data_IF_921078304363
#
_entry.id   IF_921078304363
#
_cell.length_a   1.000
_cell.length_b   1.000
_cell.length_c   1.000
_cell.angle_alpha   90.00
_cell.angle_beta   90.00
_cell.angle_gamma   90.00
#
_symmetry.space_group_name_H-M   'P 1'
#
loop_
_entity.id
_entity.type
_entity.pdbx_description
1 polymer ?
#
# COMPACT_ATOMS: atom_id res chain seq x y z
N UNK A 1 -17.92 -29.22 -18.99
CA UNK A 1 -18.79 -29.25 -17.88
C UNK A 1 -19.37 -28.25 -16.79
N UNK A 2 -18.61 -27.06 -16.70
CA UNK A 2 -18.91 -26.23 -15.86
C UNK A 2 -20.39 -25.07 -16.21
N UNK A 3 -20.54 -25.18 -17.70
CA UNK A 3 -22.14 -23.96 -18.04
C UNK A 3 -23.54 -25.21 -18.57
N UNK A 4 -23.55 -25.78 -17.83
CA UNK A 4 -24.82 -26.90 -17.71
C UNK A 4 -25.72 -26.04 -17.24
N UNK A 5 -27.22 -26.08 -17.98
CA UNK A 5 -28.72 -25.47 -17.52
C UNK A 5 -29.18 -26.04 -16.07
N UNK A 6 -28.85 -27.48 -15.38
CA UNK A 6 -28.48 -27.63 -14.18
C UNK A 6 -27.65 -27.11 -13.29
N UNK A 7 -26.81 -26.42 -13.65
CA UNK A 7 -25.82 -25.23 -12.42
C UNK A 7 -26.46 -23.97 -12.42
N UNK A 8 -26.77 -23.43 -13.31
CA UNK A 8 -27.30 -22.21 -13.34
C UNK A 8 -28.49 -22.00 -12.82
N UNK A 9 -29.53 -23.34 -13.21
CA UNK A 9 -30.47 -23.52 -12.41
C UNK A 9 -30.35 -23.57 -10.47
N UNK A 10 -29.41 -24.04 -10.08
CA UNK A 10 -29.07 -24.04 -9.15
C UNK A 10 -28.51 -22.77 -8.21
N UNK A 11 -27.51 -22.23 -9.26
CA UNK A 11 -26.60 -21.25 -8.65
C UNK A 11 -27.70 -19.95 -8.55
N UNK A 12 -29.01 -20.12 -9.46
CA UNK A 12 -29.93 -18.88 -9.27
C UNK A 12 -31.08 -19.14 -8.19
N UNK A 13 -31.44 -20.60 -8.31
CA UNK A 13 -31.75 -20.41 -6.77
C UNK A 13 -31.05 -20.66 -5.28
N UNK A 14 -30.07 -20.42 -5.39
CA UNK A 14 -29.29 -20.40 -3.99
C UNK A 14 -28.67 -18.75 -4.07
N UNK A 15 -28.66 -18.19 -5.17
CA UNK A 15 -28.96 -16.61 -5.04
C UNK A 15 -30.11 -15.77 -4.68
N UNK A 16 -31.42 -16.53 -5.08
CA UNK A 16 -32.73 -16.36 -4.37
C UNK A 16 -32.98 -16.95 -3.16
N UNK A 17 -32.24 -17.96 -2.91
CA UNK A 17 -32.30 -18.56 -1.12
C UNK A 17 -31.82 -17.36 -0.39
N UNK A 18 -30.58 -16.92 -0.86
CA UNK A 18 -29.53 -16.00 -0.04
C UNK A 18 -30.15 -14.61 0.09
N UNK A 19 -30.89 -14.70 -0.98
CA UNK A 19 -31.44 -13.18 -1.04
C UNK A 19 -32.79 -12.87 -0.14
N UNK A 20 -33.36 -14.29 -0.25
CA UNK A 20 -34.69 -14.24 0.97
C UNK A 20 -34.24 -13.67 2.44
N UNK A 21 -35.10 -12.67 3.13
CA UNK A 21 -35.49 -12.08 4.37
C UNK A 21 -35.25 -13.37 5.57
N UNK A 22 -35.99 -14.31 5.37
CA UNK A 22 -35.94 -15.49 6.22
C UNK A 22 -34.56 -16.38 6.01
N UNK A 23 -33.84 -15.22 6.63
CA UNK A 23 -32.41 -15.86 7.10
C UNK A 23 -32.29 -16.19 8.33
N UNK A 24 -32.97 -17.45 8.57
CA UNK A 24 -32.45 -18.46 9.76
C UNK A 24 -32.34 -19.74 9.42
N UNK A 25 -31.67 -20.67 9.85
CA UNK A 25 -31.71 -22.02 9.77
C UNK A 25 -32.63 -22.45 11.10
N UNK A 26 -33.43 -23.37 10.95
CA UNK A 26 -33.93 -24.15 11.47
C UNK A 26 -33.19 -25.27 12.46
N UNK A 27 -31.70 -25.64 11.96
CA UNK A 27 -30.83 -26.04 12.77
C UNK A 27 -30.10 -24.97 13.91
N UNK A 28 -30.16 -24.00 13.70
CA UNK A 28 -29.68 -23.14 14.44
C UNK A 28 -30.85 -21.88 15.05
N UNK A 29 -32.09 -22.65 15.22
CA UNK A 29 -33.16 -21.95 16.45
C UNK A 29 -33.35 -20.58 16.30
N UNK A 30 -33.25 -20.37 14.80
CA UNK A 30 -33.60 -19.27 14.05
C UNK A 30 -32.59 -18.00 13.92
N UNK A 31 -31.13 -18.42 14.90
CA UNK A 31 -29.97 -17.03 14.87
C UNK A 31 -30.08 -16.61 12.95
N UNK A 32 -29.85 -15.08 12.87
CA UNK A 32 -29.68 -14.35 11.45
C UNK A 32 -28.42 -14.05 11.22
N UNK A 33 -27.74 -14.41 10.34
CA UNK A 33 -26.30 -13.56 9.87
C UNK A 33 -26.79 -12.15 9.70
N UNK A 34 -25.10 -11.57 9.72
CA UNK A 34 -25.41 -10.28 9.84
C UNK A 34 -25.68 -9.79 8.82
N UNK A 35 -25.37 -10.68 7.94
CA UNK A 35 -25.75 -9.99 6.52
C UNK A 35 -27.17 -9.53 6.34
N UNK A 36 -27.92 -10.81 6.92
CA UNK A 36 -29.60 -11.02 6.88
C UNK A 36 -30.14 -9.87 7.79
N UNK A 37 -29.22 -9.65 8.75
CA UNK A 37 -29.68 -8.16 9.44
C UNK A 37 -29.68 -6.49 8.84
N UNK A 38 -28.29 -6.87 8.14
CA UNK A 38 -28.27 -5.56 7.27
C UNK A 38 -29.04 -5.31 6.44
N UNK A 39 -29.76 -6.47 5.52
CA UNK A 39 -30.61 -6.14 4.49
C UNK A 39 -32.17 -5.73 5.09
N UNK A 40 -32.48 -6.43 6.33
CA UNK A 40 -33.39 -6.09 7.25
C UNK A 40 -33.24 -4.14 7.26
N UNK A 41 -32.50 -4.37 7.93
CA UNK A 41 -32.15 -2.48 8.35
C UNK A 41 -31.94 -1.84 7.04
N UNK A 42 -31.35 -2.35 5.60
CA UNK A 42 -31.52 -1.53 4.90
C UNK A 42 -32.68 -1.12 4.38
N UNK A 43 -33.92 -1.64 4.75
CA UNK A 43 -35.09 -2.08 4.56
C UNK A 43 -35.74 -1.00 5.42
N UNK A 44 -35.79 -0.62 6.28
CA UNK A 44 -36.33 -0.04 7.45
C UNK A 44 -35.68 1.19 7.19
N UNK A 45 -34.31 1.47 7.41
CA UNK A 45 -33.75 2.72 7.57
C UNK A 45 -33.78 3.76 6.06
N UNK A 46 -33.74 2.40 4.99
CA UNK A 46 -33.80 3.50 4.00
C UNK A 46 -32.18 3.78 2.97
N UNK A 47 -31.07 3.61 3.60
CA UNK A 47 -30.15 3.65 3.51
C UNK A 47 -28.99 2.29 3.55
N UNK A 48 -27.78 2.07 3.30
CA UNK A 48 -26.64 0.98 3.63
C UNK A 48 -26.54 0.80 4.90
N UNK A 49 -26.85 0.21 5.96
CA UNK A 49 -26.30 0.09 7.07
C UNK A 49 -24.98 0.51 7.95
N UNK A 50 -24.28 1.50 8.31
CA UNK A 50 -23.12 1.48 8.89
C UNK A 50 -22.82 0.38 9.85
N UNK A 51 -21.30 -0.03 10.11
CA UNK A 51 -21.13 -0.80 10.94
C UNK A 51 -21.29 -1.08 12.43
N UNK A 52 -21.33 0.65 12.75
CA UNK A 52 -22.00 0.75 14.29
C UNK A 52 -23.68 0.83 14.64
N UNK A 53 -24.11 1.11 13.41
CA UNK A 53 -25.91 0.89 13.42
C UNK A 53 -25.73 -1.03 13.68
N UNK A 54 -25.42 -1.65 12.12
CA UNK A 54 -25.59 -3.02 12.49
C UNK A 54 -25.06 -3.67 14.22
N UNK A 55 -24.18 -3.31 14.29
CA UNK A 55 -23.57 -3.54 15.67
C UNK A 55 -24.16 -3.13 16.99
N UNK A 56 -25.02 -1.88 16.90
CA UNK A 56 -25.96 -1.53 17.88
C UNK A 56 -27.61 -2.27 17.87
N UNK A 57 -27.72 -2.38 16.85
CA UNK A 57 -28.83 -3.48 16.58
C UNK A 57 -28.97 -4.72 16.83
N UNK A 58 -27.89 -5.76 17.23
CA UNK A 58 -27.51 -7.02 17.19
C UNK A 58 -27.27 -7.25 18.85
N UNK A 59 -26.58 -5.98 19.46
CA UNK A 59 -26.06 -5.67 20.76
C UNK A 59 -26.67 -5.00 21.79
N UNK A 60 -28.11 -4.73 21.62
CA UNK A 60 -29.14 -4.03 22.41
C UNK A 60 -30.14 -5.08 22.67
N UNK A 61 -30.20 -5.17 23.98
CA UNK A 61 -31.94 -5.73 24.18
C UNK A 61 -32.96 -5.29 23.57
N UNK A 62 -33.74 -6.26 22.98
CA UNK A 62 -34.73 -6.24 22.63
C UNK A 62 -35.97 -5.21 23.54
N UNK A 63 -36.42 -3.94 23.49
CA UNK A 63 -36.80 -2.76 23.74
C UNK A 63 -38.75 -3.18 23.42
N UNK A 64 -39.16 -3.26 24.54
CA UNK A 64 -40.87 -3.66 24.42
C UNK A 64 -41.40 -2.54 23.73
N UNK A 65 -41.01 -1.35 24.21
CA UNK A 65 -41.56 0.09 23.59
C UNK A 65 -40.74 0.61 22.82
N UNK A 66 -41.12 1.68 22.03
CA UNK A 66 -40.24 2.07 20.93
C UNK A 66 -39.17 3.70 22.01
N UNK A 67 -40.22 3.79 22.85
CA UNK A 67 -39.54 4.67 23.51
C UNK A 67 -38.45 4.52 25.03
N UNK A 68 -38.58 3.36 25.05
CA UNK A 68 -37.60 2.48 25.77
C UNK A 68 -36.21 2.52 25.80
N UNK A 69 -35.26 2.85 26.75
CA UNK A 69 -33.86 3.18 26.10
C UNK A 69 -33.14 2.06 26.00
N UNK A 70 -32.04 2.35 25.16
CA UNK A 70 -31.32 1.08 24.64
C UNK A 70 -30.40 0.67 25.73
N UNK A 71 -31.01 -0.86 26.41
CA UNK A 71 -30.07 -1.68 27.16
C UNK A 71 -28.96 -2.14 26.34
N UNK A 72 -27.36 -2.54 26.95
CA UNK A 72 -26.82 -3.74 26.06
C UNK A 72 -27.22 -5.07 26.61
N UNK A 73 -26.29 -5.80 25.53
CA UNK A 73 -26.87 -7.17 26.38
C UNK A 73 -25.57 -7.71 27.35
N UNK A 74 -24.82 -7.28 26.94
CA UNK A 74 -23.68 -7.17 27.98
C UNK A 74 -22.13 -6.08 28.35
N UNK A 75 -21.52 -5.76 29.24
CA UNK A 75 -21.21 -4.12 28.90
C UNK A 75 -19.43 -4.46 28.26
N UNK A 76 -19.53 -5.60 27.75
CA UNK A 76 -18.33 -5.56 26.73
C UNK A 76 -18.96 -4.93 25.45
N UNK A 77 -19.75 -5.09 24.67
CA UNK A 77 -20.87 -4.53 24.07
C UNK A 77 -20.64 -3.22 23.59
N UNK A 78 -21.21 -2.53 25.15
CA UNK A 78 -21.04 -1.19 25.12
C UNK A 78 -19.69 -0.42 25.21
N UNK A 79 -18.71 -1.11 25.51
CA UNK A 79 -17.46 -0.90 26.16
C UNK A 79 -16.88 -0.56 24.35
N UNK A 80 -16.70 -1.73 23.41
CA UNK A 80 -17.21 -1.94 21.94
C UNK A 80 -17.67 -0.73 21.15
N UNK A 81 -18.97 -0.82 21.77
CA UNK A 81 -19.59 0.47 20.99
C UNK A 81 -19.24 1.87 20.62
N UNK A 82 -18.82 2.07 22.20
CA UNK A 82 -18.35 3.51 22.68
C UNK A 82 -16.71 3.71 21.73
N UNK A 83 -16.15 2.56 21.67
CA UNK A 83 -14.77 2.60 21.11
C UNK A 83 -15.40 2.61 20.12
N UNK A 84 -16.22 1.95 19.13
CA UNK A 84 -16.05 2.45 17.46
C UNK A 84 -16.82 4.06 17.31
N UNK A 85 -18.12 4.45 17.93
CA UNK A 85 -18.21 5.83 18.27
C UNK A 85 -17.05 6.74 18.56
N UNK A 86 -16.46 6.19 19.43
CA UNK A 86 -14.82 7.11 19.87
C UNK A 86 -13.71 6.88 18.88
N UNK A 87 -13.55 6.65 18.08
CA UNK A 87 -12.80 6.52 17.20
C UNK A 87 -12.49 7.96 16.29
N UNK A 88 -13.57 8.93 16.43
CA UNK A 88 -14.06 10.01 16.61
C UNK A 88 -13.61 10.93 17.89
N UNK A 89 -13.85 10.67 19.14
CA UNK A 89 -13.99 11.09 20.16
C UNK A 89 -12.76 10.92 21.34
N UNK A 90 -11.76 10.37 21.03
CA UNK A 90 -10.71 10.18 21.96
C UNK A 90 -10.18 11.83 22.37
N UNK A 91 -9.75 12.02 23.83
CA UNK A 91 -9.38 13.42 23.98
C UNK A 91 -8.60 13.84 23.54
N UNK A 92 -7.87 12.98 22.72
CA UNK A 92 -6.73 13.64 21.24
C UNK A 92 -7.20 14.08 20.18
N UNK A 93 -8.76 14.10 19.94
CA UNK A 93 -9.41 14.55 18.59
C UNK A 93 -9.47 16.19 19.34
N UNK A 94 -10.13 16.47 20.50
CA UNK A 94 -10.48 17.60 21.12
C UNK A 94 -9.31 18.10 21.26
N UNK A 95 -8.42 17.97 21.35
CA UNK A 95 -6.83 19.09 21.12
C UNK A 95 -6.08 19.69 20.13
N UNK A 96 -6.41 18.59 18.90
CA UNK A 96 -5.95 19.47 17.55
C UNK A 96 -7.15 20.49 17.39
N UNK A 97 -6.85 21.60 17.67
CA UNK A 97 -7.29 23.03 16.81
C UNK A 97 -6.90 22.64 15.58
N UNK A 98 -7.64 23.85 15.01
CA UNK A 98 -7.83 24.19 13.52
C UNK A 98 -6.47 24.83 12.86
N UNK A 99 -5.95 24.86 14.11
CA UNK A 99 -4.81 25.76 13.38
C UNK A 99 -3.51 24.88 13.46
N UNK A 100 -3.31 23.79 14.33
CA UNK A 100 -2.79 22.55 14.58
C UNK A 100 -2.73 21.82 12.96
N UNK A 101 -4.02 21.70 12.86
CA UNK A 101 -4.30 20.84 11.29
C UNK A 101 -4.00 21.77 9.96
N UNK A 102 -4.04 23.05 10.33
CA UNK A 102 -2.95 23.76 8.95
C UNK A 102 -2.09 23.76 8.98
N UNK A 103 -1.31 23.86 10.49
CA UNK A 103 0.24 23.67 10.22
C UNK A 103 0.56 22.04 10.03
N UNK A 104 0.19 21.41 10.14
CA UNK A 104 0.46 19.55 10.08
C UNK A 104 0.42 19.75 8.45
N UNK A 105 -0.85 20.24 8.34
CA UNK A 105 -0.87 20.13 6.41
C UNK A 105 0.07 20.68 5.63
N UNK A 106 0.34 22.06 6.16
CA UNK A 106 1.47 22.82 5.73
C UNK A 106 2.56 22.01 5.48
N UNK A 107 3.14 21.18 6.57
CA UNK A 107 4.43 20.37 6.59
C UNK A 107 4.23 19.91 6.04
N UNK A 108 3.23 18.76 5.74
CA UNK A 108 2.93 17.96 4.89
C UNK A 108 3.00 18.11 3.21
N UNK A 109 2.36 19.32 2.64
CA UNK A 109 2.46 19.96 1.95
C UNK A 109 4.30 20.14 1.11
N UNK A 110 4.82 20.77 2.59
CA UNK A 110 6.41 20.96 2.02
C UNK A 110 7.38 19.75 2.27
N UNK A 111 7.12 18.44 2.81
CA UNK A 111 7.96 17.61 2.67
C UNK A 111 7.41 16.99 1.67
N UNK A 112 6.25 16.89 0.72
CA UNK A 112 5.64 16.34 -0.32
C UNK A 112 6.44 16.99 -1.69
N UNK A 113 6.82 18.82 -1.90
CA UNK A 113 7.76 19.58 -2.51
C UNK A 113 9.14 19.05 -2.57
N UNK A 114 9.51 18.65 -1.06
CA UNK A 114 10.76 18.62 -0.89
C UNK A 114 11.53 16.91 -1.54
N UNK A 115 10.62 15.99 -1.23
CA UNK A 115 10.82 15.25 -2.13
C UNK A 115 10.70 15.09 -3.48
N UNK A 116 9.69 15.45 -4.09
CA UNK A 116 9.63 15.94 -5.48
C UNK A 116 11.10 16.42 -6.14
N UNK A 117 11.40 17.30 -5.42
CA UNK A 117 12.31 18.20 -6.32
C UNK A 117 13.20 16.89 -6.34
N UNK A 118 13.88 16.49 -4.90
CA UNK A 118 15.32 15.85 -4.84
C UNK A 118 15.25 14.54 -5.89
N UNK A 119 13.68 13.78 -5.87
CA UNK A 119 13.61 12.83 -7.08
C UNK A 119 13.79 13.64 -8.41
N UNK A 120 13.35 14.52 -8.73
CA UNK A 120 14.01 15.39 -10.10
C UNK A 120 15.55 15.31 -9.86
N UNK A 121 16.34 15.74 -8.86
CA UNK A 121 17.41 16.17 -8.93
C UNK A 121 18.18 14.55 -9.31
N UNK A 122 17.51 13.76 -8.65
CA UNK A 122 18.63 12.37 -8.48
C UNK A 122 18.14 11.60 -9.97
N UNK A 123 17.08 11.91 -11.05
CA UNK A 123 17.15 11.89 -12.56
C UNK A 123 17.71 12.27 -12.92
N UNK A 124 18.32 13.53 -13.13
CA UNK A 124 18.63 14.83 -13.82
C UNK A 124 20.24 14.05 -13.52
N UNK A 125 20.53 13.88 -12.54
CA UNK A 125 22.27 13.47 -12.10
C UNK A 125 22.25 12.11 -13.38
N UNK A 126 20.87 11.15 -12.81
CA UNK A 126 21.36 9.71 -13.94
C UNK A 126 21.64 10.09 -14.83
N UNK A 127 20.61 11.42 -15.61
CA UNK A 127 20.78 11.06 -17.64
C UNK A 127 21.92 11.72 -17.79
N UNK A 128 22.45 12.94 -16.84
CA UNK A 128 23.85 13.47 -17.45
C UNK A 128 24.87 12.55 -17.05
N UNK A 129 25.09 11.42 -16.39
CA UNK A 129 26.08 10.29 -15.82
C UNK A 129 25.97 9.25 -16.89
N UNK A 130 24.12 9.37 -17.87
CA UNK A 130 24.21 7.89 -18.84
C UNK A 130 24.70 9.21 -20.15
N UNK A 131 24.65 10.21 -20.18
CA UNK A 131 25.33 10.73 -21.42
C UNK A 131 26.98 10.85 -21.37
N UNK A 132 27.62 11.15 -20.13
CA UNK A 132 29.06 10.97 -20.51
C UNK A 132 29.82 9.50 -20.45
N UNK A 133 28.99 8.62 -20.02
CA UNK A 133 29.38 6.96 -20.15
C UNK A 133 29.23 6.83 -21.67
N UNK A 134 27.74 7.60 -22.12
CA UNK A 134 27.85 7.01 -23.51
C UNK A 134 28.76 8.39 -24.66
N UNK A 135 29.03 9.12 -24.32
CA UNK A 135 30.35 9.55 -24.75
C UNK A 135 31.70 9.38 -25.03
N UNK A 136 32.08 8.83 -23.74
CA UNK A 136 33.28 7.78 -23.13
C UNK A 136 33.09 6.65 -24.39
N UNK A 137 32.09 6.18 -24.23
CA UNK A 137 32.23 4.78 -24.90
C UNK A 137 32.56 4.80 -26.26
N UNK A 138 31.51 6.19 -27.05
CA UNK A 138 31.96 6.62 -28.52
C UNK A 138 33.42 7.21 -28.46
N UNK A 139 34.10 7.84 -27.95
CA UNK A 139 35.32 8.27 -27.81
C UNK A 139 36.17 6.82 -28.13
N UNK A 140 36.47 5.93 -27.29
CA UNK A 140 37.05 4.43 -26.98
C UNK A 140 36.86 3.72 -28.22
N UNK A 141 35.62 3.70 -28.61
CA UNK A 141 35.17 3.07 -30.57
C UNK A 141 35.86 3.58 -31.49
N UNK A 142 35.65 4.90 -31.54
CA UNK A 142 36.56 5.72 -32.27
C UNK A 142 37.88 5.54 -32.19
N UNK A 143 38.82 5.58 -31.16
CA UNK A 143 40.09 5.12 -30.98
C UNK A 143 40.23 3.49 -31.45
N UNK A 144 39.83 2.79 -31.46
CA UNK A 144 39.90 1.53 -31.85
C UNK A 144 40.06 1.12 -33.01
N UNK A 145 38.78 2.18 -33.79
CA UNK A 145 39.07 2.07 -35.65
C UNK A 145 39.88 2.64 -36.28
N UNK A 146 41.01 3.62 -35.22
CA UNK A 146 41.78 4.10 -36.39
C UNK A 146 43.17 2.93 -36.83
N UNK A 147 43.47 3.20 -37.81
CA UNK A 147 44.01 2.56 -38.68
C UNK A 147 45.47 2.61 -38.25
N UNK A 148 46.16 1.26 -37.35
CA UNK A 148 47.55 1.44 -37.31
C UNK A 148 48.11 1.33 -38.52
N UNK A 149 48.97 2.21 -39.36
CA UNK A 149 49.43 1.88 -40.22
C UNK A 149 50.94 1.78 -39.65
N UNK A 150 51.35 0.42 -39.29
CA UNK A 150 52.57 -0.21 -39.11
C UNK A 150 53.23 0.23 -40.46
N UNK A 151 54.68 1.26 -40.07
CA UNK A 151 55.73 0.26 -40.87
C UNK A 151 56.54 -0.15 -39.96
N UNK A 152 57.20 -1.30 -40.72
CA UNK A 152 58.15 -2.09 -40.01
C UNK A 152 59.81 -1.38 -39.70
N UNK A 153 60.24 -0.81 -39.11
CA UNK A 153 61.28 0.02 -38.52
C UNK A 153 61.82 -1.78 -38.32
N UNK A 154 63.56 -1.65 -38.90
CA UNK A 154 64.00 -3.18 -39.02
C UNK A 154 64.76 -3.73 -37.73
N UNK A 155 65.45 -4.79 -37.18
CA UNK A 155 66.10 -5.49 -36.40
C UNK A 155 66.74 -4.05 -36.52
N UNK A 156 67.80 -4.19 -34.87
CA UNK A 156 68.89 -4.22 -34.64
C UNK A 156 69.27 -4.35 -33.38
N UNK A 157 69.78 -5.91 -33.12
CA UNK A 157 70.40 -6.50 -31.94
C UNK A 157 71.55 -5.31 -31.79
N UNK A 158 71.31 -5.15 -29.94
CA UNK A 158 72.65 -4.73 -29.69
C UNK A 158 72.54 -4.93 -27.86
N UNK A 159 73.38 -5.99 -27.94
CA UNK A 159 73.85 -6.43 -26.81
C UNK A 159 74.42 -5.39 -25.87
N UNK A 160 73.81 -5.43 -24.76
CA UNK A 160 74.84 -4.81 -23.55
C UNK A 160 74.63 -5.44 -22.13
N UNK A 161 74.92 -6.10 -21.75
CA UNK A 161 75.39 -6.46 -20.44
C UNK A 161 76.08 -4.99 -19.57
N UNK A 162 76.25 -4.70 -18.75
CA UNK A 162 76.85 -4.52 -17.61
C UNK A 162 76.57 -3.73 -15.84
N UNK A 163 75.95 -4.37 -14.92
CA UNK A 163 76.26 -3.92 -13.81
C UNK A 163 75.26 -2.37 -13.29
N UNK A 164 74.95 -2.77 -12.21
CA UNK A 164 74.72 -1.96 -11.26
C UNK A 164 73.70 -2.06 -9.91
N UNK A 165 74.11 -2.94 -8.87
CA UNK A 165 73.24 -2.87 -7.84
C UNK A 165 72.90 -1.72 -6.70
N UNK A 166 72.03 -1.27 -7.04
CA UNK A 166 72.03 -0.42 -5.35
C UNK A 166 70.23 -0.83 -4.81
N UNK A 167 70.22 -2.12 -3.82
CA UNK A 167 69.76 -2.20 -2.94
C UNK A 167 69.17 -1.23 -1.56
N UNK A 168 68.23 -0.48 -1.34
CA UNK A 168 67.92 0.02 -0.05
C UNK A 168 66.56 0.33 -0.24
N UNK A 169 65.97 -0.63 0.81
CA UNK A 169 64.45 -0.91 0.95
C UNK A 169 64.36 0.07 1.97
N UNK A 170 63.46 0.88 2.13
CA UNK A 170 63.13 1.27 3.22
C UNK A 170 61.16 1.72 2.85
N UNK A 171 60.39 0.77 3.46
CA UNK A 171 59.73 1.27 4.34
C UNK A 171 59.31 0.50 5.17
N UNK A 172 58.28 1.41 6.53
CA UNK A 172 57.01 1.72 6.04
C UNK A 172 56.63 2.96 6.52
#
# INVERSE_FOLDING_TARGET
YWNTYKLKAMSKQAKKAKGSLKGGSLHTEGAKTVGTITREMEKELGHTPIGPEVFKKTHVKKKEHESDQDVWVEERAERTFSGLQGIGSSRQAEALDDVQIVSMSAQIAQLTSTLAESQRRRVAEQQSMSATVQEIKEQVLNLARRPTTSSPAEDTDDNSEEDGEDFVDVTP
#
